data_IF_545399338505
#
_entry.id   IF_545399338505
#
_cell.length_a   1.000
_cell.length_b   1.000
_cell.length_c   1.000
_cell.angle_alpha   90.00
_cell.angle_beta   90.00
_cell.angle_gamma   90.00
#
_symmetry.space_group_name_H-M   'P 1'
#
loop_
_entity.id
_entity.type
_entity.pdbx_description
1 polymer ?
#
# COMPACT_ATOMS: atom_id res chain seq x y z
N UNK A 1 3.35 20.07 6.11
CA UNK A 1 3.33 18.60 6.30
C UNK A 1 4.43 18.10 6.68
N UNK A 2 5.15 17.14 7.44
CA UNK A 2 6.16 16.80 7.49
C UNK A 2 6.86 15.13 6.27
N UNK A 3 7.67 15.99 5.61
CA UNK A 3 8.06 15.41 4.51
C UNK A 3 8.96 13.71 4.19
N UNK A 4 9.06 13.76 5.51
CA UNK A 4 9.59 12.54 6.17
C UNK A 4 8.46 11.31 5.85
N UNK A 5 7.36 11.78 6.59
CA UNK A 5 6.02 11.21 6.62
C UNK A 5 6.02 10.34 5.25
N UNK A 6 5.07 11.61 4.81
CA UNK A 6 5.05 11.20 3.02
C UNK A 6 5.84 10.45 2.23
N UNK A 7 7.08 10.82 2.66
CA UNK A 7 8.35 9.62 1.89
C UNK A 7 7.80 8.19 2.42
N UNK A 8 7.85 7.67 3.41
CA UNK A 8 7.64 6.72 4.70
C UNK A 8 6.24 6.19 3.73
N UNK A 9 5.29 6.97 3.93
CA UNK A 9 3.94 6.33 3.11
C UNK A 9 4.08 5.61 1.54
N UNK A 10 4.60 6.33 0.81
CA UNK A 10 4.77 5.88 -0.51
C UNK A 10 5.74 4.77 -0.67
N UNK A 11 6.92 5.04 -0.08
CA UNK A 11 8.22 3.62 0.65
C UNK A 11 7.18 2.48 0.53
N UNK A 12 6.31 2.67 1.74
CA UNK A 12 5.10 1.46 2.26
C UNK A 12 4.28 1.09 0.96
N UNK A 13 3.60 1.93 0.75
CA UNK A 13 2.80 1.63 -0.94
C UNK A 13 4.00 0.84 -2.13
N UNK A 14 4.66 1.34 -2.01
CA UNK A 14 5.88 0.68 -3.27
C UNK A 14 6.06 -1.20 -2.67
N UNK A 15 6.24 -1.03 -1.65
CA UNK A 15 6.75 -2.46 -0.92
C UNK A 15 5.25 -3.37 -0.70
N UNK A 16 3.82 -2.83 -0.56
CA UNK A 16 2.75 -3.42 -0.77
C UNK A 16 2.27 -4.59 -2.27
N UNK A 17 2.94 -3.23 -3.35
CA UNK A 17 2.41 -3.45 -4.53
C UNK A 17 3.54 -4.39 -5.09
N UNK A 18 4.76 -4.78 -4.50
CA UNK A 18 5.67 -5.81 -5.09
C UNK A 18 4.95 -6.95 -4.08
N UNK A 19 4.87 -7.27 -3.05
CA UNK A 19 3.84 -8.07 -2.13
C UNK A 19 2.53 -8.90 -2.91
N UNK A 20 2.15 -8.08 -3.35
CA UNK A 20 1.05 -8.46 -4.84
C UNK A 20 1.28 -8.68 -5.84
N UNK A 21 2.63 -8.09 -6.84
CA UNK A 21 2.67 -8.31 -8.50
C UNK A 21 3.36 -10.17 -8.39
N UNK A 22 3.70 -10.23 -7.35
CA UNK A 22 4.76 -12.04 -7.62
C UNK A 22 3.73 -12.92 -7.88
N UNK A 23 2.43 -12.67 -7.02
CA UNK A 23 1.40 -14.12 -6.91
C UNK A 23 -0.01 -14.01 -7.14
N UNK A 24 -0.07 -13.26 -8.55
CA UNK A 24 -1.62 -13.13 -9.42
C UNK A 24 -1.07 -14.63 -9.48
N UNK A 25 -0.40 -15.23 -10.04
CA UNK A 25 -0.26 -16.71 -10.98
C UNK A 25 -0.78 -17.31 -10.37
N UNK A 26 -0.15 -17.98 -8.36
CA UNK A 26 -0.37 -18.86 -8.22
C UNK A 26 -1.13 -19.36 -7.15
N UNK A 27 -2.09 -18.08 -6.28
CA UNK A 27 -2.99 -18.15 -5.32
C UNK A 27 -3.62 -17.12 -5.14
N UNK A 28 -4.83 -16.94 -6.05
CA UNK A 28 -5.88 -15.22 -6.52
C UNK A 28 -6.12 -15.07 -5.31
N UNK A 29 -6.49 -16.27 -4.35
CA UNK A 29 -7.89 -16.02 -3.25
C UNK A 29 -7.27 -16.14 -1.94
N UNK A 30 -5.70 -15.53 -1.64
CA UNK A 30 -5.23 -16.37 -0.56
C UNK A 30 -5.35 -14.95 0.65
N UNK A 31 -5.86 -15.19 1.65
CA UNK A 31 -6.20 -13.89 3.08
C UNK A 31 -5.65 -13.29 2.86
N UNK A 32 -3.87 -13.50 2.74
CA UNK A 32 -3.23 -12.35 2.57
C UNK A 32 -3.32 -11.11 1.68
N UNK A 33 -3.64 -11.48 0.27
CA UNK A 33 -3.80 -11.05 -0.47
C UNK A 33 -4.77 -9.63 -0.14
N UNK A 34 -5.79 -10.57 0.00
CA UNK A 34 -7.04 -9.13 0.44
C UNK A 34 -6.56 -8.22 1.23
N UNK A 35 -5.47 -8.58 2.88
CA UNK A 35 -4.89 -8.06 3.89
C UNK A 35 -3.93 -6.98 2.80
N UNK A 36 -3.39 -7.44 1.92
CA UNK A 36 -2.30 -6.67 1.36
C UNK A 36 -3.23 -5.46 0.48
N UNK A 37 -3.97 -5.84 -0.22
CA UNK A 37 -4.86 -4.64 -0.68
C UNK A 37 -5.57 -3.99 0.33
N UNK A 38 -6.08 -4.26 1.36
CA UNK A 38 -6.79 -3.41 2.34
C UNK A 38 -5.10 -2.45 2.92
N UNK A 39 -4.18 -3.08 3.06
CA UNK A 39 -3.20 -1.95 3.69
C UNK A 39 -3.00 -1.07 2.30
N UNK A 40 -3.08 -1.27 1.33
CA UNK A 40 -2.86 -0.73 0.26
C UNK A 40 -3.88 0.75 0.39
N UNK A 41 -5.33 0.80 0.42
CA UNK A 41 -6.39 1.10 0.33
C UNK A 41 -5.96 1.84 1.57
N UNK A 42 -5.24 1.86 2.66
CA UNK A 42 -5.45 2.75 3.81
C UNK A 42 -4.08 3.47 3.34
N UNK A 43 -3.17 3.19 2.94
CA UNK A 43 -1.93 3.52 2.39
C UNK A 43 -2.57 5.14 1.44
N UNK A 44 -2.90 4.80 0.59
CA UNK A 44 -3.09 5.50 -0.33
C UNK A 44 -4.61 6.82 0.01
N UNK A 45 -5.30 6.15 1.09
CA UNK A 45 -6.01 7.14 1.49
C UNK A 45 -5.27 8.58 2.65
N UNK A 46 -4.15 7.60 3.49
CA UNK A 46 -3.41 8.74 4.36
C UNK A 46 -2.43 9.20 3.16
N UNK A 47 -1.89 9.32 2.22
CA UNK A 47 -1.31 10.01 1.29
C UNK A 47 -2.02 10.88 0.87
N UNK A 48 -3.50 10.75 0.62
CA UNK A 48 -4.66 11.52 0.07
C UNK A 48 -5.10 12.64 1.36
N UNK A 49 -4.86 12.20 2.21
CA UNK A 49 -5.19 13.04 3.31
C UNK A 49 -3.67 14.25 3.58
N UNK A 50 -2.74 13.38 3.50
CA UNK A 50 -1.30 13.90 3.80
C UNK A 50 -1.52 15.08 2.68
N UNK A 51 -2.12 14.48 1.73
CA UNK A 51 -1.55 15.57 0.49
C UNK A 51 -2.64 16.81 0.50
N UNK A 52 -3.47 16.95 1.08
CA UNK A 52 -4.73 18.01 1.48
C UNK A 52 -4.89 18.38 2.20
N UNK A 53 -3.28 18.15 3.30
CA UNK A 53 -3.00 19.29 4.49
C UNK A 53 -2.12 20.43 4.53
#
# INVERSE_FOLDING_TARGET
>A
MNSELLENLNKLKKMLVLLSEERKVVMSHHKTFEHVEKMRAIVNESIEIAENE
#
